data_IF_202044327988
#
_entry.id   IF_202044327988
#
_cell.length_a   1.000
_cell.length_b   1.000
_cell.length_c   1.000
_cell.angle_alpha   90.00
_cell.angle_beta   90.00
_cell.angle_gamma   90.00
#
_symmetry.space_group_name_H-M   'P 1'
#
loop_
_entity.id
_entity.type
_entity.pdbx_description
1 polymer ?
#
# COMPACT_ATOMS: atom_id res chain seq x y z
N UNK A 1 10.90 -34.13 25.99
CA UNK A 1 10.61 -34.23 24.06
C UNK A 1 9.47 -34.12 23.96
N UNK A 2 8.17 -34.98 24.40
CA UNK A 2 6.92 -34.39 23.70
C UNK A 2 6.58 -33.43 23.97
N UNK A 3 6.29 -31.89 25.10
CA UNK A 3 6.07 -30.76 24.94
C UNK A 3 6.65 -30.20 24.25
N UNK A 4 7.85 -30.44 23.47
CA UNK A 4 8.72 -29.64 22.64
C UNK A 4 8.30 -29.65 21.11
N UNK A 5 7.25 -31.01 20.98
CA UNK A 5 7.16 -31.74 19.62
C UNK A 5 5.35 -30.63 19.35
N UNK A 6 4.81 -30.87 19.91
CA UNK A 6 3.78 -30.30 20.90
C UNK A 6 3.37 -28.77 20.58
N UNK A 7 4.30 -28.13 21.12
CA UNK A 7 4.42 -26.56 21.08
C UNK A 7 5.18 -26.09 19.66
N UNK A 8 5.69 -26.93 19.18
CA UNK A 8 6.56 -27.14 17.30
C UNK A 8 5.25 -27.23 16.28
N UNK A 9 4.62 -28.28 16.80
CA UNK A 9 3.21 -28.58 16.06
C UNK A 9 1.87 -27.64 16.11
N UNK A 10 2.29 -26.94 17.59
CA UNK A 10 0.89 -25.89 17.20
C UNK A 10 0.99 -24.38 16.90
N UNK A 11 2.65 -24.36 16.57
CA UNK A 11 2.99 -22.80 15.94
C UNK A 11 2.53 -23.30 14.56
N UNK A 12 3.38 -24.50 13.99
CA UNK A 12 3.42 -24.77 12.74
C UNK A 12 1.78 -24.74 11.89
N UNK A 13 0.65 -24.92 12.91
CA UNK A 13 -0.96 -24.92 12.70
C UNK A 13 -1.05 -23.48 12.57
N UNK A 14 -0.82 -22.93 13.16
CA UNK A 14 -1.08 -21.39 13.67
C UNK A 14 -0.49 -20.68 12.85
N UNK A 15 0.92 -20.56 11.96
CA UNK A 15 1.08 -19.94 11.15
C UNK A 15 0.88 -20.43 9.88
N UNK A 16 0.09 -21.68 9.76
CA UNK A 16 -0.25 -21.88 8.32
C UNK A 16 -1.11 -21.47 7.19
N UNK A 17 -0.42 -21.09 5.87
CA UNK A 17 -1.30 -20.12 4.84
C UNK A 17 -2.74 -20.60 4.75
N UNK A 18 -3.31 -19.42 5.37
CA UNK A 18 -4.77 -19.54 4.59
C UNK A 18 -5.12 -19.08 3.10
N UNK A 19 -5.86 -20.04 2.47
CA UNK A 19 -6.33 -20.05 0.66
C UNK A 19 -6.69 -18.30 0.97
N UNK A 20 -5.87 -17.00 0.25
CA UNK A 20 -6.41 -15.82 0.22
C UNK A 20 -7.17 -15.76 -0.83
N UNK A 21 -8.65 -15.71 -1.13
CA UNK A 21 -9.16 -14.75 -1.98
C UNK A 21 -9.18 -13.63 -2.46
N UNK A 22 -8.78 -13.88 -3.75
CA UNK A 22 -8.84 -12.65 -4.25
C UNK A 22 -10.00 -11.49 -4.24
N UNK A 23 -10.74 -10.20 -3.42
CA UNK A 23 -11.10 -9.32 -3.58
C UNK A 23 -11.76 -9.01 -4.73
N UNK A 24 -12.41 -9.20 -5.52
CA UNK A 24 -12.49 -8.37 -6.81
C UNK A 24 -13.62 -7.34 -6.53
N UNK A 25 -13.81 -6.66 -5.73
CA UNK A 25 -14.25 -5.43 -5.02
C UNK A 25 -14.56 -4.25 -6.32
N UNK A 26 -13.25 -4.46 -6.43
CA UNK A 26 -12.95 -3.33 -7.80
C UNK A 26 -13.69 -4.05 -8.98
N UNK A 27 -13.50 -5.25 -9.46
CA UNK A 27 -13.78 -5.61 -10.88
C UNK A 27 -15.24 -6.21 -10.82
N UNK A 28 -15.85 -6.04 -9.58
CA UNK A 28 -17.10 -6.06 -9.42
C UNK A 28 -18.03 -5.04 -9.87
N UNK A 29 -17.30 -3.35 -9.18
CA UNK A 29 -17.89 -2.34 -9.32
C UNK A 29 -17.59 -1.48 -10.60
N UNK A 30 -16.46 -1.78 -11.70
CA UNK A 30 -16.29 -1.24 -12.47
C UNK A 30 -16.37 -2.47 -13.77
N UNK A 31 -16.47 -3.42 -13.84
CA UNK A 31 -16.07 -4.02 -14.77
C UNK A 31 -15.09 -4.56 -15.62
N UNK A 32 -13.67 -3.96 -14.80
CA UNK A 32 -12.63 -4.30 -15.60
C UNK A 32 -11.47 -5.48 -15.42
N UNK A 33 -11.07 -5.98 -16.36
CA UNK A 33 -9.85 -6.66 -16.09
C UNK A 33 -8.97 -6.28 -14.73
N UNK A 34 -8.37 -7.49 -14.28
CA UNK A 34 -7.43 -6.50 -13.77
C UNK A 34 -6.04 -6.17 -13.98
N UNK A 35 -5.72 -6.56 -15.21
CA UNK A 35 -4.68 -5.86 -16.25
C UNK A 35 -4.61 -4.75 -16.69
N UNK A 36 -6.16 -3.82 -16.66
CA UNK A 36 -6.42 -2.39 -16.94
C UNK A 36 -5.44 -1.75 -15.59
N UNK A 37 -5.55 -2.12 -14.41
CA UNK A 37 -4.83 -1.10 -13.53
C UNK A 37 -3.47 -1.95 -12.86
N UNK A 38 -2.80 -3.06 -13.35
CA UNK A 38 -1.81 -3.84 -12.97
C UNK A 38 -1.42 -3.97 -14.39
N UNK A 39 0.38 -4.03 -14.61
CA UNK A 39 1.47 -4.04 -15.33
C UNK A 39 1.33 -5.55 -14.69
N UNK A 40 1.85 -5.68 -13.41
CA UNK A 40 2.18 -6.85 -13.12
C UNK A 40 1.36 -6.77 -11.74
N UNK A 41 0.68 -7.94 -11.09
CA UNK A 41 0.50 -7.74 -9.68
C UNK A 41 1.88 -7.90 -8.73
N UNK A 42 1.91 -6.67 -7.59
CA UNK A 42 0.99 -5.81 -6.94
C UNK A 42 1.69 -4.45 -7.93
N UNK A 43 2.16 -4.08 -8.91
CA UNK A 43 2.76 -3.08 -9.27
C UNK A 43 1.45 -2.61 -10.22
N UNK A 44 1.18 -1.31 -10.08
CA UNK A 44 0.16 -0.76 -10.80
C UNK A 44 0.79 -0.30 -12.19
N UNK A 45 -0.47 0.08 -13.07
CA UNK A 45 -0.33 0.77 -14.17
C UNK A 45 -0.22 2.36 -14.05
N UNK A 46 -0.44 3.14 -14.99
CA UNK A 46 -0.31 4.59 -14.87
C UNK A 46 -2.27 4.52 -14.60
N UNK A 47 -2.63 3.94 -15.15
CA UNK A 47 -4.32 3.92 -14.95
C UNK A 47 -4.89 4.25 -13.46
N UNK A 48 -3.98 2.65 -13.14
CA UNK A 48 -4.18 2.34 -11.50
C UNK A 48 -3.54 3.35 -10.49
N UNK A 49 -2.24 4.15 -11.04
CA UNK A 49 -1.72 5.00 -10.17
C UNK A 49 -2.95 6.64 -9.98
N UNK A 50 -3.55 6.98 -11.04
CA UNK A 50 -4.33 7.74 -11.23
C UNK A 50 -5.61 7.23 -10.81
N UNK A 51 -6.24 6.15 -10.67
CA UNK A 51 -7.38 5.96 -9.69
C UNK A 51 -6.92 6.03 -8.21
N UNK A 52 -5.42 5.50 -8.14
CA UNK A 52 -5.11 5.94 -6.44
C UNK A 52 -5.47 7.28 -6.01
N UNK A 53 -4.74 7.99 -6.75
CA UNK A 53 -4.37 9.26 -6.56
C UNK A 53 -5.65 10.12 -6.34
N UNK A 54 -6.78 9.86 -7.39
CA UNK A 54 -7.42 10.84 -7.62
C UNK A 54 -8.65 10.13 -6.34
N UNK A 55 -8.18 9.45 -5.45
CA UNK A 55 -8.85 8.71 -4.06
C UNK A 55 -9.79 7.84 -4.20
N UNK A 56 -9.67 7.25 -5.34
CA UNK A 56 -10.44 5.80 -5.73
C UNK A 56 -11.58 6.10 -6.67
N UNK A 57 -11.35 7.17 -7.09
CA UNK A 57 -12.50 7.81 -8.42
C UNK A 57 -12.12 7.05 -10.06
N UNK A 58 -12.89 6.54 -10.96
CA UNK A 58 -12.34 6.76 -12.35
C UNK A 58 -12.59 7.88 -13.39
N UNK A 59 -13.29 8.43 -12.41
CA UNK A 59 -13.97 9.52 -13.02
C UNK A 59 -12.51 10.86 -13.63
N UNK A 60 -12.52 11.47 -14.56
CA UNK A 60 -11.18 12.45 -14.78
C UNK A 60 -11.82 13.96 -14.98
N UNK A 61 -12.83 14.09 -14.25
CA UNK A 61 -13.55 15.30 -14.07
C UNK A 61 -13.95 15.66 -12.65
N UNK A 62 -13.96 15.17 -11.74
CA UNK A 62 -14.30 15.30 -10.05
C UNK A 62 -15.73 14.94 -10.06
N UNK A 63 -16.61 14.98 -10.99
CA UNK A 63 -17.46 14.16 -10.66
C UNK A 63 -18.00 12.99 -11.33
N UNK A 64 -18.30 12.43 -10.21
CA UNK A 64 -18.28 11.38 -9.92
C UNK A 64 -19.50 10.76 -11.15
N UNK A 65 -18.97 9.68 -12.46
CA UNK A 65 -19.78 9.24 -13.15
C UNK A 65 -20.86 7.94 -12.37
N UNK A 66 -21.68 7.53 -13.19
CA UNK A 66 -22.94 6.44 -12.54
C UNK A 66 -21.74 5.11 -11.85
N UNK A 67 -20.59 4.96 -12.43
CA UNK A 67 -19.87 3.72 -11.48
C UNK A 67 -19.26 4.55 -10.61
N UNK A 68 -19.08 5.51 -9.91
CA UNK A 68 -18.01 6.07 -9.06
C UNK A 68 -19.33 6.62 -7.91
N UNK A 69 -20.37 6.90 -8.09
CA UNK A 69 -21.57 6.66 -6.83
C UNK A 69 -21.57 6.91 -5.45
N UNK A 70 -20.43 5.28 -5.10
CA UNK A 70 -20.05 5.88 -3.74
C UNK A 70 -19.23 7.49 -3.10
N UNK A 71 -18.70 7.80 -3.67
CA UNK A 71 -17.73 8.91 -3.95
C UNK A 71 -18.72 10.41 -4.34
N UNK A 72 -19.40 10.15 -5.25
CA UNK A 72 -20.13 11.40 -5.99
C UNK A 72 -20.95 12.50 -5.17
N UNK A 73 -21.12 11.81 -3.63
CA UNK A 73 -21.39 13.03 -2.54
C UNK A 73 -20.09 12.35 -1.60
N UNK A 74 -19.51 13.52 -1.22
CA UNK A 74 -18.15 12.83 0.07
C UNK A 74 -18.86 13.24 1.26
N UNK A 75 -20.11 14.29 1.50
CA UNK A 75 -20.56 14.38 2.49
C UNK A 75 -22.05 13.52 2.91
N UNK A 76 -22.01 12.23 2.05
CA UNK A 76 -22.86 11.31 2.19
C UNK A 76 -21.92 10.00 2.54
N UNK A 77 -20.80 10.05 2.76
CA UNK A 77 -20.17 9.09 2.91
C UNK A 77 -20.32 8.37 4.27
N UNK A 78 -20.83 7.21 4.83
CA UNK A 78 -20.78 7.28 6.31
C UNK A 78 -19.33 6.35 6.51
N UNK A 79 -17.88 6.42 5.76
CA UNK A 79 -17.21 5.73 5.85
C UNK A 79 -15.97 6.53 5.76
N UNK A 80 -15.11 6.54 6.82
CA UNK A 80 -13.47 7.19 6.18
C UNK A 80 -13.00 5.78 5.83
N UNK A 81 -12.24 5.72 4.90
CA UNK A 81 -11.40 4.82 4.22
C UNK A 81 -10.28 4.73 5.28
N UNK A 82 -10.15 3.54 6.11
CA UNK A 82 -8.52 3.19 6.83
C UNK A 82 -8.54 1.68 6.29
N UNK A 83 -6.84 2.11 5.73
CA UNK A 83 -6.19 0.23 5.26
C UNK A 83 -5.41 0.20 6.51
N UNK A 84 -5.16 -0.92 6.47
CA UNK A 84 -3.66 -1.68 6.74
C UNK A 84 -2.82 -2.39 6.00
N UNK A 85 -1.70 -1.75 5.80
CA UNK A 85 -0.86 -2.11 4.89
C UNK A 85 0.65 -2.58 5.56
N UNK A 86 1.16 -3.98 5.19
CA UNK A 86 2.00 -4.24 5.67
C UNK A 86 3.58 -4.87 4.21
N UNK A 87 4.30 -4.47 4.46
CA UNK A 87 5.54 -4.30 3.15
C UNK A 87 6.64 -5.54 3.55
N UNK A 88 6.63 -6.39 2.92
CA UNK A 88 7.93 -6.77 2.76
C UNK A 88 8.86 -7.20 1.70
N UNK A 89 9.91 -6.36 1.57
CA UNK A 89 11.12 -6.99 0.71
C UNK A 89 12.15 -7.81 1.00
N UNK A 90 12.90 -8.06 0.52
CA UNK A 90 14.27 -8.83 0.60
C UNK A 90 14.78 -8.10 -0.10
N UNK A 91 16.28 -7.73 0.58
CA UNK A 91 17.18 -6.99 -0.41
C UNK A 91 18.75 -7.37 0.02
N UNK A 92 19.49 -7.78 -1.16
CA UNK A 92 20.71 -7.87 -0.81
C UNK A 92 21.57 -6.42 -1.16
N UNK A 93 22.46 -5.82 -0.29
CA UNK A 93 23.22 -4.58 -0.67
C UNK A 93 24.88 -5.08 0.14
N UNK A 94 25.45 -4.47 -1.15
CA UNK A 94 26.99 -4.62 -0.82
C UNK A 94 27.23 -3.52 0.26
N UNK A 95 28.13 -3.47 1.46
CA UNK A 95 27.94 -3.26 2.14
C UNK A 95 29.70 -3.24 2.77
N UNK A 96 30.29 -2.18 3.35
CA UNK A 96 31.53 -2.43 3.69
C UNK A 96 31.22 -2.02 5.62
N UNK A 97 31.43 -3.18 5.74
CA UNK A 97 30.83 -3.71 7.01
C UNK A 97 30.68 -4.88 7.71
N UNK A 98 30.29 -5.73 7.19
CA UNK A 98 30.06 -7.38 7.73
C UNK A 98 30.99 -7.87 8.43
N UNK A 99 30.39 -7.92 9.50
CA UNK A 99 32.02 -8.56 11.06
C UNK A 99 32.33 -9.83 9.96
N UNK A 100 33.45 -10.40 9.71
CA UNK A 100 34.29 -10.98 9.37
C UNK A 100 34.38 -12.44 10.86
N UNK A 101 33.05 -13.76 11.07
CA UNK A 101 33.36 -14.58 11.77
C UNK A 101 33.99 -14.62 12.55
N UNK A 102 35.75 -14.82 11.90
CA UNK A 102 36.70 -15.39 12.32
C UNK A 102 37.71 -14.54 12.82
N UNK A 103 37.94 -12.68 11.99
CA UNK A 103 38.64 -12.07 12.57
C UNK A 103 37.54 -10.93 13.60
N UNK A 104 36.55 -10.43 13.73
CA UNK A 104 35.49 -9.65 14.13
C UNK A 104 36.11 -8.36 13.38
N UNK A 105 36.85 -8.15 12.41
CA UNK A 105 37.09 -6.75 11.68
C UNK A 105 36.30 -6.41 10.43
N UNK A 106 35.56 -5.60 9.68
CA UNK A 106 34.65 -5.32 9.09
C UNK A 106 35.08 -5.54 7.32
N UNK A 107 34.92 -6.63 6.71
CA UNK A 107 34.78 -6.81 5.73
C UNK A 107 33.90 -6.15 4.71
N UNK A 108 34.22 -6.11 4.02
CA UNK A 108 33.34 -5.86 2.04
C UNK A 108 32.35 -7.22 2.37
N UNK A 109 31.27 -7.06 2.48
CA UNK A 109 30.25 -8.21 2.01
C UNK A 109 29.33 -7.91 1.73
N UNK A 110 28.10 -8.77 1.69
CA UNK A 110 26.64 -8.66 1.24
C UNK A 110 25.89 -9.20 2.78
N UNK A 111 25.15 -7.94 2.87
CA UNK A 111 24.18 -7.96 3.70
C UNK A 111 23.05 -8.12 3.27
N UNK A 112 22.28 -9.04 3.50
CA UNK A 112 21.30 -10.34 2.99
C UNK A 112 20.23 -9.91 4.19
N UNK A 113 18.85 -9.25 4.04
CA UNK A 113 17.76 -9.52 5.09
C UNK A 113 16.31 -9.34 4.33
N UNK A 114 15.27 -9.99 5.15
CA UNK A 114 14.05 -9.25 4.97
C UNK A 114 14.17 -7.98 5.81
N UNK A 115 13.64 -6.68 5.19
CA UNK A 115 13.58 -5.32 5.46
C UNK A 115 13.01 -4.79 4.61
N UNK A 116 11.81 -4.01 4.97
CA UNK A 116 11.01 -2.74 3.90
C UNK A 116 11.47 -1.32 4.68
N UNK A 117 11.42 -0.05 3.87
CA UNK A 117 11.83 1.13 4.49
C UNK A 117 10.22 1.18 5.29
N UNK A 118 9.33 0.63 4.76
CA UNK A 118 8.04 0.35 5.50
C UNK A 118 7.43 -0.63 5.74
N UNK A 119 7.96 -1.41 6.60
CA UNK A 119 7.50 -2.78 7.63
C UNK A 119 5.72 -3.16 7.78
N UNK A 120 5.19 -1.64 8.29
CA UNK A 120 4.09 -1.46 8.82
C UNK A 120 3.56 -0.07 8.75
N UNK A 121 2.05 -0.21 8.37
CA UNK A 121 1.90 1.68 7.84
C UNK A 121 0.05 1.35 8.02
N UNK A 122 -0.26 2.25 8.58
CA UNK A 122 -1.69 2.57 8.04
C UNK A 122 -1.72 3.44 7.26
N UNK A 123 -2.41 3.28 6.46
CA UNK A 123 -3.07 4.20 5.39
C UNK A 123 -4.62 4.86 5.50
N UNK A 124 -4.89 5.92 4.96
CA UNK A 124 -6.15 6.88 5.20
C UNK A 124 -5.97 7.64 3.48
N UNK A 125 -6.99 7.54 2.93
CA UNK A 125 -6.88 7.79 1.64
C UNK A 125 -8.44 7.98 0.50
N UNK A 126 -8.51 9.25 0.35
CA UNK A 126 -10.32 9.37 0.16
C UNK A 126 -10.36 10.71 -0.64
N UNK A 127 -11.51 10.99 -0.85
CA UNK A 127 -11.99 12.52 -0.95
C UNK A 127 -12.22 13.35 -0.04
N UNK A 128 -12.35 14.87 0.37
CA UNK A 128 -12.35 15.37 0.58
C UNK A 128 -13.50 16.26 0.09
N UNK A 129 -13.87 16.38 -0.72
CA UNK A 129 -14.61 16.90 -1.95
C UNK A 129 -14.74 16.44 -3.51
N UNK A 130 -15.54 16.42 -4.22
CA UNK A 130 -14.84 16.15 -5.90
C UNK A 130 -13.73 16.78 -6.73
N UNK A 131 -13.00 17.62 -5.75
CA UNK A 131 -11.86 18.05 -6.44
C UNK A 131 -10.82 17.94 -5.49
N UNK A 132 -10.67 17.67 -4.67
CA UNK A 132 -9.95 17.24 -3.32
C UNK A 132 -9.72 15.78 -2.99
N UNK A 133 -8.32 15.44 -3.40
CA UNK A 133 -8.34 13.95 -2.69
C UNK A 133 -7.20 14.16 -1.32
N UNK A 134 -7.12 13.30 -0.75
CA UNK A 134 -6.09 13.48 0.62
C UNK A 134 -5.60 11.63 0.69
N UNK A 135 -4.08 11.44 1.13
CA UNK A 135 -3.46 10.43 1.66
C UNK A 135 -2.81 10.81 3.05
N UNK A 136 -3.20 9.91 4.12
CA UNK A 136 -2.37 10.08 5.43
C UNK A 136 -1.67 8.75 5.46
N UNK A 137 -0.60 8.18 5.57
CA UNK A 137 -0.20 6.87 6.15
C UNK A 137 1.51 7.58 7.12
N UNK A 138 0.62 7.19 8.44
CA UNK A 138 1.45 7.30 9.53
C UNK A 138 2.21 5.32 9.68
N UNK A 139 3.05 5.61 9.57
CA UNK A 139 3.76 3.60 9.80
C UNK A 139 5.25 4.00 10.48
N UNK A 140 6.04 3.04 10.14
CA UNK A 140 7.31 2.61 10.83
C UNK A 140 8.11 3.16 9.88
N UNK A 141 9.89 3.85 10.06
CA UNK A 141 10.29 4.10 9.28
C UNK A 141 12.21 3.97 9.42
N UNK A 142 12.22 2.85 9.68
CA UNK A 142 13.80 2.49 10.16
C UNK A 142 14.35 2.68 11.10
N UNK A 143 13.61 3.61 11.98
CA UNK A 143 14.46 4.46 13.28
C UNK A 143 13.69 4.19 14.79
N UNK A 144 12.63 2.84 14.94
CA UNK A 144 12.06 2.43 16.10
C UNK A 144 10.79 3.67 16.21
N UNK A 145 10.84 4.75 15.36
CA UNK A 145 9.60 5.43 15.67
C UNK A 145 8.40 5.36 14.63
N UNK A 146 7.11 6.11 14.73
CA UNK A 146 6.05 6.06 14.13
C UNK A 146 6.37 7.38 13.83
N UNK A 147 6.53 7.62 12.55
CA UNK A 147 6.71 9.00 11.47
C UNK A 147 5.36 9.09 10.49
N UNK A 148 4.86 10.12 10.06
CA UNK A 148 4.42 9.94 8.76
C UNK A 148 5.01 9.93 7.36
N UNK A 149 4.75 8.61 6.80
CA UNK A 149 5.49 8.00 5.52
C UNK A 149 5.28 8.81 4.07
N UNK A 150 3.78 8.69 4.19
CA UNK A 150 3.13 9.63 3.13
C UNK A 150 1.94 10.58 3.43
N UNK A 151 2.26 11.91 2.96
CA UNK A 151 1.30 12.92 3.24
C UNK A 151 1.04 13.56 2.08
N UNK A 152 -0.24 13.68 1.42
CA UNK A 152 -0.51 14.62 0.26
C UNK A 152 -2.05 14.83 0.15
N UNK A 153 -2.17 16.25 -0.05
CA UNK A 153 -3.62 16.47 -0.85
C UNK A 153 -3.59 17.01 -2.43
N UNK A 154 -4.18 16.52 -2.70
CA UNK A 154 -4.08 16.87 -3.94
C UNK A 154 -5.77 17.37 -4.84
N UNK A 155 -5.25 18.16 -5.29
CA UNK A 155 -6.32 19.00 -6.45
C UNK A 155 -6.28 18.94 -7.66
N UNK A 156 -7.73 18.44 -7.99
CA UNK A 156 -7.81 17.27 -9.29
C UNK A 156 -9.09 18.72 -9.98
N UNK A 157 -8.98 18.54 -11.26
CA UNK A 157 -9.22 19.56 -12.56
C UNK A 157 -10.07 20.48 -12.04
N UNK A 158 -9.29 21.82 -11.76
CA UNK A 158 -9.46 22.80 -10.79
C UNK A 158 -9.97 23.35 -12.42
N UNK A 159 -10.87 24.37 -12.45
CA UNK A 159 -11.71 24.84 -13.61
C UNK A 159 -12.07 23.91 -14.48
N UNK A 160 -12.15 22.90 -13.79
CA UNK A 160 -13.39 22.12 -14.42
C UNK A 160 -11.99 21.90 -15.75
N UNK A 161 -10.80 21.71 -15.86
CA UNK A 161 -10.13 21.35 -16.59
C UNK A 161 -9.12 20.41 -16.03
N UNK A 162 -8.44 18.94 -16.97
CA UNK A 162 -8.08 18.11 -16.29
C UNK A 162 -6.21 18.23 -17.22
N UNK A 163 -5.88 19.99 -17.54
CA UNK A 163 -4.99 20.46 -17.38
C UNK A 163 -4.24 21.17 -16.51
N UNK A 164 -4.91 21.20 -15.57
CA UNK A 164 -4.74 21.93 -14.13
C UNK A 164 -5.01 20.99 -12.91
N UNK A 165 -3.96 19.98 -12.53
CA UNK A 165 -4.10 19.35 -11.35
C UNK A 165 -2.60 19.87 -10.24
N UNK A 166 -3.03 20.06 -9.33
CA UNK A 166 -1.74 20.23 -7.99
C UNK A 166 -1.67 19.56 -6.74
#
# INVERSE_FOLDING_TARGET
MLVSLFALASVAVFFMPKSAHAYPGFARKYNFPCSFCHIQWPKLADTGHFFKDRGFMMSSTGKANGLDMMFEKPGNQNYFPIGFHMSMAYYGTSVNGVADPNTGKSVAGWANGAAANTPWDIESGGLLTNWISFWVQPGYAGSNQIQIVKLWVRFDDLLNTTWLNI
#
